data_IF_451665070229
#
_entry.id   IF_451665070229
#
_cell.length_a   1.000
_cell.length_b   1.000
_cell.length_c   1.000
_cell.angle_alpha   90.00
_cell.angle_beta   90.00
_cell.angle_gamma   90.00
#
_symmetry.space_group_name_H-M   'P 1'
#
loop_
_entity.id
_entity.type
_entity.pdbx_description
1 polymer ?
#
# COMPACT_ATOMS: atom_id res chain seq x y z
N UNK A 1 -3.07 14.71 11.73
CA UNK A 1 -3.20 13.66 10.47
C UNK A 1 -2.45 12.79 10.18
N UNK A 2 -2.60 11.59 10.65
CA UNK A 2 -2.20 10.55 10.58
C UNK A 2 -1.68 10.10 9.15
N UNK A 3 -0.61 8.98 9.01
CA UNK A 3 -0.33 8.52 7.85
C UNK A 3 -0.63 6.81 8.26
N UNK A 4 -1.18 5.64 7.01
CA UNK A 4 -1.66 4.90 7.08
C UNK A 4 -1.35 3.70 5.81
N UNK A 5 -0.18 2.90 6.23
CA UNK A 5 0.02 1.99 4.52
C UNK A 5 -1.56 0.97 4.79
N UNK A 6 -2.25 1.11 4.02
CA UNK A 6 -3.45 -0.04 4.02
C UNK A 6 -3.56 -0.93 3.05
N UNK A 7 -3.42 -2.36 3.31
CA UNK A 7 -3.46 -3.16 2.15
C UNK A 7 -4.93 -4.04 1.82
N UNK A 8 -5.06 -4.32 0.86
CA UNK A 8 -6.06 -5.12 0.21
C UNK A 8 -5.98 -6.31 -0.12
N UNK A 9 -6.49 -7.55 0.57
CA UNK A 9 -6.14 -8.53 0.12
C UNK A 9 -7.21 -9.10 -0.67
N UNK A 10 -7.70 -9.46 -1.92
CA UNK A 10 -8.53 -10.36 -2.69
C UNK A 10 -8.45 -11.63 -2.49
N UNK A 11 -9.19 -12.57 -2.64
CA UNK A 11 -9.51 -13.78 -2.47
C UNK A 11 -9.14 -14.85 -3.89
N UNK A 12 -8.75 -13.66 -5.05
CA UNK A 12 -7.77 -13.95 -6.02
C UNK A 12 -6.22 -14.48 -5.79
N UNK A 13 -5.53 -14.14 -4.35
CA UNK A 13 -4.28 -13.69 -4.24
C UNK A 13 -4.11 -12.68 -4.75
N UNK A 14 -4.59 -11.66 -5.10
CA UNK A 14 -4.35 -10.10 -5.61
C UNK A 14 -4.40 -9.66 -4.06
N UNK A 15 -3.04 -8.75 -3.89
CA UNK A 15 -2.72 -8.21 -2.74
C UNK A 15 -2.40 -6.91 -3.20
N UNK A 16 -3.53 -5.88 -3.14
CA UNK A 16 -2.99 -3.63 -3.33
C UNK A 16 -2.66 -3.31 -1.88
N UNK A 17 -1.34 -2.64 -2.10
CA UNK A 17 -0.61 -1.94 -0.83
C UNK A 17 -0.83 0.27 -1.04
N UNK A 18 -1.54 0.60 -0.50
CA UNK A 18 -1.45 1.73 -0.54
C UNK A 18 -0.70 2.67 0.60
N UNK A 19 0.49 3.12 0.40
CA UNK A 19 1.28 3.23 1.21
C UNK A 19 0.86 4.98 1.81
N UNK A 20 1.84 5.28 2.89
CA UNK A 20 1.73 6.85 3.26
C UNK A 20 0.21 7.61 3.37
N UNK A 21 -0.84 6.63 3.16
CA UNK A 21 -2.62 7.46 2.93
C UNK A 21 -2.78 8.12 4.25
N UNK A 22 -2.66 9.91 3.95
CA UNK A 22 -2.77 10.87 5.01
C UNK A 22 -4.25 10.69 5.21
N UNK A 23 -5.10 10.56 6.64
CA UNK A 23 -6.37 10.51 7.12
C UNK A 23 -6.58 11.35 8.08
N UNK A 24 -7.86 11.47 8.06
CA UNK A 24 -7.76 12.31 9.47
C UNK A 24 -9.22 11.19 10.70
N UNK A 25 -9.47 10.20 9.93
CA UNK A 25 -10.16 9.01 10.52
C UNK A 25 -9.07 8.20 11.11
N UNK A 26 -9.18 7.49 12.25
CA UNK A 26 -8.32 6.43 12.67
C UNK A 26 -8.99 5.68 12.88
N UNK A 27 -7.33 4.44 13.34
CA UNK A 27 -7.47 3.11 13.00
C UNK A 27 -7.68 2.54 11.75
N UNK A 28 -8.64 1.59 11.83
CA UNK A 28 -9.34 1.15 10.27
C UNK A 28 -10.10 1.81 9.39
N UNK A 29 -10.85 2.72 9.69
CA UNK A 29 -11.90 3.71 9.14
C UNK A 29 -10.63 4.36 8.00
N UNK A 30 -9.33 4.45 8.46
CA UNK A 30 -8.65 4.97 7.30
C UNK A 30 -8.52 4.37 5.81
N UNK A 31 -8.42 3.12 5.50
CA UNK A 31 -8.77 2.85 4.25
C UNK A 31 -9.74 3.52 3.46
N UNK A 32 -10.74 3.82 3.60
CA UNK A 32 -11.35 4.66 2.89
C UNK A 32 -11.00 5.53 2.20
N UNK A 33 -10.26 6.29 3.05
CA UNK A 33 -9.36 7.51 2.13
C UNK A 33 -8.30 6.61 1.63
N UNK A 34 -7.96 6.09 1.62
CA UNK A 34 -6.87 5.06 0.43
C UNK A 34 -7.54 4.95 -0.83
N UNK A 35 -9.09 5.01 -0.86
CA UNK A 35 -9.99 4.80 -2.44
C UNK A 35 -10.18 5.96 -2.48
N UNK A 36 -10.06 6.17 -4.08
CA UNK A 36 -10.30 7.41 -5.08
C UNK A 36 -12.63 6.86 -5.19
N UNK A 37 -12.66 6.01 -5.12
CA UNK A 37 -14.24 6.04 -4.93
C UNK A 37 -14.54 4.76 -4.40
N UNK A 38 -15.52 4.54 -3.44
CA UNK A 38 -16.14 3.87 -2.60
C UNK A 38 -17.47 3.39 -2.67
N UNK A 39 -18.01 2.44 -3.15
CA UNK A 39 -19.46 1.65 -3.94
C UNK A 39 -19.75 0.62 -3.10
N UNK A 40 -20.85 0.29 -3.44
CA UNK A 40 -21.82 -0.79 -2.93
C UNK A 40 -20.89 -2.41 -3.45
N UNK A 41 -20.61 -2.26 -4.73
CA UNK A 41 -20.22 -3.41 -5.60
C UNK A 41 -18.52 -3.34 -5.42
N UNK A 42 -17.91 -2.30 -5.87
CA UNK A 42 -16.88 -2.05 -6.03
C UNK A 42 -15.89 -1.01 -5.01
N UNK A 43 -14.74 -1.30 -5.30
CA UNK A 43 -13.58 0.46 -4.63
C UNK A 43 -13.17 0.80 -5.74
N UNK A 44 -12.44 1.83 -5.97
CA UNK A 44 -11.35 2.38 -6.94
C UNK A 44 -10.28 2.50 -6.37
N UNK A 45 -9.10 2.25 -6.81
CA UNK A 45 -7.77 2.77 -5.72
C UNK A 45 -7.29 3.42 -7.22
N UNK A 46 -6.59 4.73 -7.04
CA UNK A 46 -5.61 5.37 -7.82
C UNK A 46 -4.08 4.96 -7.12
N UNK A 47 -3.51 4.04 -8.34
CA UNK A 47 -2.26 3.58 -8.37
C UNK A 47 -1.16 5.07 -8.59
N UNK A 48 0.08 4.74 -8.72
CA UNK A 48 0.93 5.19 -9.35
C UNK A 48 0.89 5.39 -10.73
N UNK A 49 1.02 6.73 -11.58
CA UNK A 49 1.06 6.70 -12.77
C UNK A 49 -0.07 6.92 -12.97
N UNK A 50 -1.05 7.70 -12.30
CA UNK A 50 -2.65 7.86 -12.75
C UNK A 50 -3.58 7.01 -13.20
N UNK A 51 -2.46 5.53 -12.65
CA UNK A 51 -3.96 4.17 -13.26
C UNK A 51 -4.81 3.94 -12.05
N UNK A 52 -6.27 3.53 -12.18
CA UNK A 52 -7.00 3.24 -11.83
C UNK A 52 -6.97 1.78 -11.68
N UNK A 53 -7.41 0.76 -10.18
CA UNK A 53 -7.37 -0.35 -9.84
C UNK A 53 -8.87 -0.48 -9.05
N UNK A 54 -9.41 -1.20 -9.85
CA UNK A 54 -10.92 -1.46 -9.62
C UNK A 54 -10.80 -2.73 -8.75
N UNK A 55 -11.57 -3.04 -7.80
CA UNK A 55 -11.22 -4.31 -6.74
C UNK A 55 -13.20 -4.36 -6.53
N UNK A 56 -13.67 -5.90 -6.58
CA UNK A 56 -14.71 -6.40 -6.53
C UNK A 56 -14.87 -6.40 -4.96
N UNK A 57 -15.66 -5.66 -3.54
CA UNK A 57 -15.36 -5.52 -2.71
C UNK A 57 -16.16 -7.30 -2.29
N UNK A 58 -17.24 -7.81 -3.00
CA UNK A 58 -17.30 -8.82 -2.77
C UNK A 58 -16.21 -10.18 -2.43
N UNK A 59 -14.98 -9.41 -3.07
CA UNK A 59 -13.93 -10.82 -3.15
C UNK A 59 -12.82 -9.92 -2.38
N UNK A 60 -13.11 -8.70 -1.57
CA UNK A 60 -11.89 -8.40 -0.75
C UNK A 60 -12.15 -9.26 0.56
N UNK A 61 -10.94 -10.15 1.10
CA UNK A 61 -11.41 -10.86 2.59
C UNK A 61 -10.77 -10.12 3.80
N UNK A 62 -9.80 -9.12 3.41
CA UNK A 62 -9.28 -8.48 4.54
C UNK A 62 -8.69 -7.38 3.96
N UNK A 63 -8.57 -5.90 4.95
CA UNK A 63 -8.24 -4.97 4.78
C UNK A 63 -7.24 -4.68 6.10
N UNK A 64 -6.09 -4.73 5.84
CA UNK A 64 -5.18 -4.15 6.69
C UNK A 64 -4.96 -2.39 6.79
N UNK A 65 -5.17 -1.96 8.45
CA UNK A 65 -4.79 -0.49 8.35
C UNK A 65 -3.62 -0.19 8.97
N UNK A 66 -2.15 -0.02 9.04
CA UNK A 66 -1.12 0.34 9.51
C UNK A 66 -0.87 1.81 10.24
N UNK A 67 -1.02 2.42 11.37
CA UNK A 67 -0.59 3.66 11.29
C UNK A 67 1.16 3.90 10.93
N UNK A 68 1.41 4.50 10.82
CA UNK A 68 3.01 4.77 10.22
C UNK A 68 3.50 6.03 10.86
N UNK A 69 4.23 6.12 11.69
CA UNK A 69 4.63 7.31 13.00
C UNK A 69 5.58 8.48 11.94
N UNK A 70 6.30 7.57 10.76
CA UNK A 70 6.94 8.93 10.07
C UNK A 70 6.82 7.98 8.81
N UNK A 71 6.66 8.97 8.05
CA UNK A 71 6.22 8.65 6.29
C UNK A 71 7.72 8.39 5.16
N UNK A 72 8.73 9.02 6.01
CA UNK A 72 9.60 9.36 5.49
C UNK A 72 11.47 8.55 5.83
N UNK A 73 10.79 7.91 6.63
CA UNK A 73 11.73 7.00 7.03
C UNK A 73 11.62 5.52 6.24
N UNK A 74 10.60 4.82 5.59
CA UNK A 74 10.33 4.07 4.80
C UNK A 74 10.52 4.04 3.21
N UNK A 75 10.53 5.41 3.02
CA UNK A 75 10.85 5.97 1.64
C UNK A 75 12.93 5.74 1.90
N UNK A 76 13.46 6.11 2.86
CA UNK A 76 15.11 5.96 2.64
C UNK A 76 15.51 4.49 3.08
N UNK A 77 14.29 3.61 4.07
CA UNK A 77 15.03 1.81 4.46
C UNK A 77 14.53 1.09 3.16
N UNK A 78 13.60 1.79 2.61
CA UNK A 78 13.41 0.49 0.83
C UNK A 78 15.05 1.35 -0.27
N UNK A 79 15.54 2.12 -0.24
CA UNK A 79 16.70 2.68 -0.86
C UNK A 79 17.74 2.02 -0.45
N UNK A 80 18.16 1.88 1.03
CA UNK A 80 19.26 0.83 1.44
C UNK A 80 18.52 -0.40 1.49
N UNK A 81 17.75 -1.03 1.30
CA UNK A 81 17.66 -2.52 1.01
C UNK A 81 17.90 -2.84 -0.34
N UNK A 82 17.54 -2.23 -1.57
CA UNK A 82 18.02 -2.22 -2.85
C UNK A 82 19.78 -1.74 -2.84
N UNK A 83 20.58 -1.08 -2.30
CA UNK A 83 21.83 -1.03 -2.15
C UNK A 83 22.15 -2.16 -1.49
N UNK A 84 21.87 -2.52 -0.66
CA UNK A 84 22.60 -3.41 0.37
C UNK A 84 22.28 -5.34 -0.99
N UNK A 85 21.50 -5.27 -1.68
CA UNK A 85 20.86 -6.44 -2.60
C UNK A 85 22.56 -6.12 -3.85
N UNK A 86 22.57 -5.10 -4.33
CA UNK A 86 23.53 -4.55 -5.72
C UNK A 86 24.78 -5.19 -4.94
N UNK A 87 25.14 -4.74 -3.75
CA UNK A 87 26.37 -5.08 -3.56
C UNK A 87 26.86 -6.73 -3.09
N UNK A 88 26.04 -7.80 -2.60
CA UNK A 88 26.01 -8.89 -2.84
C UNK A 88 26.19 -9.83 -3.61
N UNK A 89 25.79 -9.02 -5.60
CA UNK A 89 26.23 -9.51 -6.40
C UNK A 89 26.90 -9.55 -7.38
N UNK A 90 27.99 -8.12 -6.92
CA UNK A 90 29.21 -8.06 -7.23
C UNK A 90 30.10 -8.97 -6.94
N UNK A 91 30.03 -9.78 -6.03
CA UNK A 91 31.25 -10.77 -5.46
C UNK A 91 30.69 -12.25 -6.15
N UNK A 92 30.46 -12.61 -7.93
CA UNK A 92 30.51 -13.76 -8.16
C UNK A 92 30.54 -13.29 -9.74
N UNK A 93 32.16 -13.42 -9.53
CA UNK A 93 32.16 -13.75 -11.24
C UNK A 93 33.32 -12.48 -11.83
N UNK A 94 34.43 -12.57 -11.48
CA UNK A 94 35.61 -13.06 -12.49
C UNK A 94 36.89 -13.69 -10.96
#
# INVERSE_FOLDING_TARGET
MNYYDITFHELSGKTVIKRNVPSEKAGFEAWQDACAQVTEKEIQLLVNDGTYVTMNRQFIVRIDAEEVKDPTEKALSRKDEIMGVVNTLSNMGF
#
